data_IF_696747072536
#
_entry.id   IF_696747072536
#
_cell.length_a   1.000
_cell.length_b   1.000
_cell.length_c   1.000
_cell.angle_alpha   90.00
_cell.angle_beta   90.00
_cell.angle_gamma   90.00
#
_symmetry.space_group_name_H-M   'P 1'
#
loop_
_entity.id
_entity.type
_entity.pdbx_description
1 polymer ?
#
# COMPACT_ATOMS: atom_id res chain seq x y z
N UNK A 1 6.34 6.46 -25.36
CA UNK A 1 6.97 7.66 -24.81
C UNK A 1 5.68 8.42 -24.09
N UNK A 2 4.97 7.74 -23.82
CA UNK A 2 3.80 8.25 -23.03
C UNK A 2 4.22 7.97 -21.34
N UNK A 3 4.98 7.13 -20.87
CA UNK A 3 5.43 6.91 -19.16
C UNK A 3 5.41 8.49 -18.62
N UNK A 4 6.65 9.09 -19.31
CA UNK A 4 7.74 10.31 -18.73
C UNK A 4 6.81 11.49 -18.55
N UNK A 5 5.02 11.94 -19.14
CA UNK A 5 4.88 13.08 -18.90
C UNK A 5 3.79 12.54 -18.24
N UNK A 6 3.40 11.50 -18.07
CA UNK A 6 2.22 10.95 -16.63
C UNK A 6 3.13 11.31 -15.17
N UNK A 7 4.12 10.86 -15.48
CA UNK A 7 4.73 10.71 -14.06
C UNK A 7 5.06 12.04 -13.72
N UNK A 8 5.40 12.99 -14.54
CA UNK A 8 5.63 14.32 -14.22
C UNK A 8 4.28 15.19 -13.94
N UNK A 9 3.16 14.94 -14.38
CA UNK A 9 1.74 15.54 -14.01
C UNK A 9 1.36 14.64 -12.32
N UNK A 10 1.50 13.46 -12.69
CA UNK A 10 0.92 12.63 -11.41
C UNK A 10 2.24 13.40 -10.31
N UNK A 11 3.13 13.55 -10.02
CA UNK A 11 3.96 14.15 -8.99
C UNK A 11 3.43 15.84 -8.85
N UNK A 12 2.56 16.46 -9.31
CA UNK A 12 2.14 17.77 -9.27
C UNK A 12 0.58 17.67 -9.12
N UNK A 13 -0.51 17.22 -9.47
CA UNK A 13 -1.21 17.49 -9.43
C UNK A 13 -1.96 15.94 -8.58
N UNK A 14 -3.35 16.30 -7.88
CA UNK A 14 -4.22 14.88 -7.31
C UNK A 14 -5.01 13.99 -8.66
N UNK A 15 -4.97 13.26 -8.76
CA UNK A 15 -5.67 12.42 -9.74
C UNK A 15 -7.20 12.95 -10.35
N UNK A 16 -7.90 13.42 -9.59
CA UNK A 16 -8.89 14.90 -9.79
C UNK A 16 -9.21 15.38 -10.62
N UNK A 17 -7.55 15.89 -10.26
CA UNK A 17 -7.62 17.42 -10.91
C UNK A 17 -7.11 17.02 -12.87
N UNK A 18 -6.20 15.81 -12.63
CA UNK A 18 -5.77 14.93 -13.85
C UNK A 18 -7.28 14.77 -14.78
N UNK A 19 -7.93 14.02 -14.00
CA UNK A 19 -9.63 13.80 -14.50
C UNK A 19 -10.28 14.48 -15.15
N UNK A 20 -10.54 16.14 -14.39
CA UNK A 20 -10.85 17.09 -14.46
C UNK A 20 -10.77 17.63 -15.53
N UNK A 21 -9.07 17.65 -15.77
CA UNK A 21 -8.13 18.15 -16.86
C UNK A 21 -8.40 17.37 -18.17
N UNK A 22 -8.30 15.93 -18.53
CA UNK A 22 -8.53 15.50 -19.10
C UNK A 22 -10.13 15.18 -19.57
N UNK A 23 -10.88 14.78 -18.57
CA UNK A 23 -12.71 15.07 -19.59
C UNK A 23 -13.00 16.77 -19.95
N UNK A 24 -12.68 17.55 -19.60
CA UNK A 24 -12.36 19.11 -20.31
C UNK A 24 -11.92 19.43 -21.44
N UNK A 25 -10.48 18.55 -21.83
CA UNK A 25 -9.98 18.35 -23.09
C UNK A 25 -10.91 17.43 -23.81
N UNK A 26 -11.25 16.31 -23.86
CA UNK A 26 -12.28 15.64 -24.05
C UNK A 26 -13.56 16.54 -24.93
N UNK A 27 -14.25 17.12 -23.81
CA UNK A 27 -15.03 17.64 -24.04
C UNK A 27 -14.95 19.01 -25.35
N UNK A 28 -13.46 19.85 -24.84
CA UNK A 28 -13.14 20.85 -26.30
C UNK A 28 -12.53 20.55 -27.17
N UNK A 29 -12.84 19.15 -27.31
CA UNK A 29 -12.13 18.58 -29.11
C UNK A 29 -13.64 17.89 -29.67
N UNK A 30 -14.65 17.70 -28.70
CA UNK A 30 -16.06 17.60 -28.96
C UNK A 30 -16.50 18.67 -29.69
N UNK A 31 -16.24 19.82 -30.01
CA UNK A 31 -16.59 20.98 -30.00
C UNK A 31 -16.10 21.67 -31.13
N UNK A 32 -17.04 21.63 -32.08
CA UNK A 32 -17.12 22.46 -33.88
C UNK A 32 -16.17 23.98 -33.67
N UNK A 33 -16.05 24.60 -32.62
CA UNK A 33 -14.97 26.08 -32.36
C UNK A 33 -13.87 25.99 -32.37
N UNK A 34 -13.37 24.64 -32.71
CA UNK A 34 -11.47 24.70 -32.74
C UNK A 34 -11.02 25.15 -33.87
N UNK A 35 -9.88 26.51 -33.71
CA UNK A 35 -9.40 26.62 -35.09
C UNK A 35 -8.70 26.02 -35.95
N UNK A 36 -8.98 26.01 -37.28
CA UNK A 36 -8.26 25.30 -38.16
C UNK A 36 -6.94 24.68 -37.88
N UNK A 37 -6.17 25.53 -37.44
CA UNK A 37 -4.30 25.44 -37.44
C UNK A 37 -3.92 24.45 -36.25
N UNK A 38 -5.15 24.23 -35.35
CA UNK A 38 -4.98 23.51 -34.06
C UNK A 38 -4.29 22.76 -34.34
N UNK A 39 -3.25 21.98 -34.10
CA UNK A 39 -2.92 20.41 -34.24
C UNK A 39 -3.94 19.21 -33.94
N UNK A 40 -3.84 18.19 -34.61
CA UNK A 40 -4.68 16.82 -34.06
C UNK A 40 -4.79 16.90 -32.83
N UNK A 41 -6.04 16.56 -32.15
CA UNK A 41 -5.88 15.94 -30.48
C UNK A 41 -6.17 14.82 -30.73
N UNK A 42 -4.77 14.01 -30.15
CA UNK A 42 -4.80 12.38 -29.68
C UNK A 42 -5.98 11.57 -29.06
N UNK A 43 -7.36 11.87 -29.50
CA UNK A 43 -7.95 11.24 -28.78
C UNK A 43 -7.85 9.93 -27.88
N UNK A 44 -7.66 9.23 -28.76
CA UNK A 44 -7.77 7.70 -28.17
C UNK A 44 -6.43 7.70 -27.38
N UNK A 45 -5.83 8.36 -27.19
CA UNK A 45 -4.43 8.59 -26.44
C UNK A 45 -5.15 8.87 -24.82
N UNK A 46 -5.82 10.33 -24.94
CA UNK A 46 -5.98 10.85 -24.15
C UNK A 46 -7.45 10.10 -23.23
N UNK A 47 -8.24 9.17 -23.94
CA UNK A 47 -9.49 8.42 -23.62
C UNK A 47 -8.56 7.17 -22.80
N UNK A 48 -7.48 6.32 -23.13
CA UNK A 48 -6.87 5.54 -22.51
C UNK A 48 -6.01 6.07 -21.45
N UNK A 49 -5.89 7.46 -21.65
CA UNK A 49 -5.21 8.10 -20.23
C UNK A 49 -6.20 7.83 -18.88
N UNK A 50 -7.42 9.00 -19.89
CA UNK A 50 -8.25 8.80 -18.54
C UNK A 50 -9.12 7.59 -17.72
N UNK A 51 -9.29 6.29 -18.60
CA UNK A 51 -9.59 5.24 -18.13
C UNK A 51 -8.37 5.00 -17.12
N UNK A 52 -7.10 5.02 -17.58
CA UNK A 52 -6.20 4.06 -16.40
C UNK A 52 -6.20 4.87 -15.46
N UNK A 53 -6.09 6.83 -15.39
CA UNK A 53 -6.53 7.65 -14.32
C UNK A 53 -7.70 7.41 -13.29
N UNK A 54 -9.01 6.58 -14.39
CA UNK A 54 -9.93 6.42 -13.34
C UNK A 54 -9.80 5.11 -12.36
N UNK A 55 -9.23 4.54 -13.30
CA UNK A 55 -8.71 2.61 -12.75
C UNK A 55 -7.88 3.20 -11.39
N UNK A 56 -6.90 3.97 -11.38
CA UNK A 56 -6.31 4.16 -10.38
C UNK A 56 -7.27 5.18 -9.40
N UNK A 57 -7.96 6.09 -9.29
CA UNK A 57 -8.43 6.87 -8.47
C UNK A 57 -9.09 5.66 -7.90
N UNK A 58 -10.33 4.79 -8.67
CA UNK A 58 -11.32 3.71 -7.90
C UNK A 58 -10.38 2.80 -7.47
N UNK A 59 -9.10 2.27 -7.52
CA UNK A 59 -8.20 1.67 -6.86
C UNK A 59 -7.76 2.89 -5.34
N UNK A 60 -7.96 3.80 -5.45
CA UNK A 60 -7.02 4.35 -4.21
C UNK A 60 -8.43 4.62 -3.52
N UNK A 61 -9.79 4.76 -3.98
CA UNK A 61 -11.21 4.67 -2.92
C UNK A 61 -10.72 3.43 -2.44
N UNK A 62 -10.81 1.88 -3.34
CA UNK A 62 -10.85 1.09 -2.86
C UNK A 62 -9.87 0.39 -1.31
N UNK A 63 -8.58 1.10 -1.48
CA UNK A 63 -7.60 1.24 -0.29
C UNK A 63 -8.12 2.08 0.75
N UNK A 64 -9.27 3.11 0.93
CA UNK A 64 -9.40 4.19 1.63
C UNK A 64 -10.24 3.31 2.81
N UNK A 65 -11.13 2.11 2.30
CA UNK A 65 -12.12 1.71 2.59
C UNK A 65 -12.07 0.55 3.44
N UNK A 66 -10.71 0.62 4.26
CA UNK A 66 -10.37 -0.50 5.11
C UNK A 66 -10.62 -0.73 6.23
N UNK A 67 -12.35 -0.94 6.49
CA UNK A 67 -12.78 -0.59 7.77
C UNK A 67 -12.41 -1.81 8.73
N UNK A 68 -11.80 -2.65 8.59
CA UNK A 68 -10.74 -3.24 9.91
C UNK A 68 -9.93 -2.65 10.92
N UNK A 69 -10.66 -2.73 12.05
CA UNK A 69 -9.87 -2.28 13.17
C UNK A 69 -8.36 -2.59 13.16
N UNK A 70 -7.46 -1.97 13.76
CA UNK A 70 -6.06 -1.66 13.92
C UNK A 70 -5.64 -2.99 14.76
N UNK A 71 -6.26 -3.20 15.75
CA UNK A 71 -6.12 -4.87 16.21
C UNK A 71 -6.56 -6.22 14.90
N UNK A 72 -7.74 -5.97 14.30
CA UNK A 72 -7.69 -7.17 13.76
C UNK A 72 -6.44 -7.48 12.37
N UNK A 73 -5.84 -6.08 12.05
CA UNK A 73 -4.56 -5.52 11.28
C UNK A 73 -3.67 -6.50 11.64
N UNK A 74 -3.55 -6.03 13.10
CA UNK A 74 -2.10 -6.71 13.92
C UNK A 74 -2.59 -8.11 13.64
N UNK A 75 -3.60 -8.64 13.69
CA UNK A 75 -3.18 -10.69 13.76
C UNK A 75 -3.45 -10.95 12.56
N UNK A 76 -3.91 -10.06 11.43
CA UNK A 76 -3.68 -11.11 10.09
C UNK A 76 -2.11 -10.43 9.80
N UNK A 77 -1.16 -9.74 9.98
CA UNK A 77 -0.04 -9.64 9.91
C UNK A 77 0.85 -10.76 10.75
N UNK A 78 0.06 -11.20 12.13
CA UNK A 78 0.64 -12.00 12.99
C UNK A 78 0.37 -13.36 12.20
N UNK A 79 -0.59 -13.56 10.93
CA UNK A 79 -0.95 -14.97 10.70
C UNK A 79 -0.71 -14.98 9.57
N UNK A 80 -0.58 -14.00 8.50
CA UNK A 80 -0.41 -14.00 6.87
C UNK A 80 0.64 -13.44 6.79
N UNK A 81 1.56 -14.47 5.87
CA UNK A 81 2.88 -14.68 5.12
C UNK A 81 2.32 -13.11 4.11
N UNK A 82 1.36 -12.48 3.51
CA UNK A 82 0.83 -11.76 2.59
C UNK A 82 0.81 -10.36 2.99
N UNK A 83 0.02 -10.96 4.76
CA UNK A 83 -0.29 -9.10 4.74
C UNK A 83 0.95 -8.66 5.68
N UNK A 84 1.09 -7.24 4.91
CA UNK A 84 2.24 -6.48 5.54
C UNK A 84 1.77 -5.07 6.36
N UNK A 85 2.30 -4.83 7.70
CA UNK A 85 1.86 -3.73 7.99
C UNK A 85 2.61 -2.73 7.78
N UNK A 86 2.21 -1.36 7.06
CA UNK A 86 3.14 -0.26 7.30
C UNK A 86 2.18 0.87 8.21
N UNK A 87 3.47 1.42 9.06
CA UNK A 87 2.37 2.82 9.98
C UNK A 87 3.18 3.89 8.68
N UNK A 88 2.19 4.81 8.13
CA UNK A 88 2.88 5.70 7.70
C UNK A 88 2.19 6.85 7.88
N UNK A 89 2.56 7.88 8.83
CA UNK A 89 2.05 8.92 9.16
C UNK A 89 1.37 10.37 8.44
N UNK A 90 1.85 9.93 6.82
CA UNK A 90 1.47 10.62 5.44
C UNK A 90 0.47 9.98 5.11
N UNK A 91 0.56 8.76 5.55
CA UNK A 91 -0.78 8.22 5.00
C UNK A 91 -2.39 8.01 5.81
N UNK A 92 -3.37 7.62 4.89
CA UNK A 92 -4.84 7.55 5.74
C UNK A 92 -5.40 6.37 5.53
N UNK A 93 -5.52 6.03 6.28
CA UNK A 93 -5.49 5.74 7.73
C UNK A 93 -3.80 5.42 7.90
N UNK A 94 -3.11 6.03 9.07
CA UNK A 94 -1.97 5.81 9.45
C UNK A 94 -1.28 4.47 9.57
N UNK A 95 -1.43 3.22 9.72
CA UNK A 95 -1.64 2.43 9.87
C UNK A 95 -2.32 1.42 8.98
N UNK A 96 -1.71 0.81 7.70
CA UNK A 96 -2.25 0.43 6.38
C UNK A 96 -1.80 -0.89 6.34
N UNK A 97 -2.66 -1.99 6.20
CA UNK A 97 -1.98 -3.77 5.44
C UNK A 97 -2.17 -3.48 4.27
N UNK A 98 -0.85 -3.70 3.60
CA UNK A 98 -0.74 -3.66 2.51
C UNK A 98 0.18 -5.33 1.93
N UNK A 99 0.33 -5.62 0.70
CA UNK A 99 0.88 -6.68 -0.34
C UNK A 99 2.31 -6.66 -0.02
N UNK A 100 3.45 -7.53 0.17
CA UNK A 100 4.79 -7.44 -0.41
C UNK A 100 5.41 -6.87 -1.34
N UNK A 101 4.55 -6.64 -2.43
CA UNK A 101 5.01 -6.06 -3.83
C UNK A 101 4.62 -4.72 -4.25
N UNK A 102 3.54 -4.14 -3.25
CA UNK A 102 2.95 -2.96 -2.63
C UNK A 102 4.06 -2.31 -2.16
N UNK A 103 4.52 -2.71 -1.00
CA UNK A 103 5.52 -2.24 -0.03
C UNK A 103 6.56 -2.31 -1.13
N UNK A 104 7.63 -2.77 -1.62
CA UNK A 104 8.28 -2.40 -2.46
C UNK A 104 8.29 -1.43 -3.46
N UNK A 105 6.89 -0.77 -4.17
CA UNK A 105 6.84 0.16 -4.88
C UNK A 105 6.49 0.96 -4.31
N UNK A 106 6.06 1.59 -2.73
CA UNK A 106 5.41 2.27 -2.35
C UNK A 106 6.65 2.67 -1.28
N UNK A 107 7.53 2.04 -0.85
CA UNK A 107 8.70 1.93 -0.63
C UNK A 107 10.15 1.51 -0.95
N UNK A 108 10.53 1.75 -2.00
CA UNK A 108 11.85 1.69 -2.81
C UNK A 108 12.82 0.64 -1.82
N UNK A 109 13.82 0.27 -2.10
CA UNK A 109 15.02 -0.10 -1.42
C UNK A 109 16.50 -0.19 -2.40
N UNK A 110 16.12 0.65 -3.57
CA UNK A 110 16.98 0.92 -4.82
C UNK A 110 16.50 1.93 -5.56
N UNK A 111 17.58 2.62 -5.85
CA UNK A 111 17.75 3.80 -6.94
C UNK A 111 17.62 5.41 -5.85
N UNK A 112 17.49 6.36 -6.82
CA UNK A 112 17.84 7.84 -5.70
C UNK A 112 16.38 7.73 -4.89
N UNK A 113 14.84 7.29 -5.07
CA UNK A 113 14.26 7.47 -3.87
C UNK A 113 13.99 6.53 -2.65
N UNK A 114 15.11 5.45 -2.87
CA UNK A 114 15.19 4.74 -1.83
C UNK A 114 15.25 5.28 -0.66
N UNK A 115 14.53 4.80 0.19
CA UNK A 115 14.21 4.98 2.07
C UNK A 115 15.24 4.24 2.60
N UNK A 116 15.62 3.14 2.27
CA UNK A 116 16.59 1.90 3.10
C UNK A 116 16.88 0.88 1.78
N UNK A 117 18.10 0.43 2.54
CA UNK A 117 18.54 -0.58 1.91
C UNK A 117 18.23 -1.81 1.08
N UNK A 118 18.52 -2.76 0.51
CA UNK A 118 18.13 -4.21 0.35
C UNK A 118 18.18 -5.35 1.26
N UNK A 119 19.61 -4.70 1.93
CA UNK A 119 19.66 -5.77 3.08
C UNK A 119 19.05 -5.29 4.29
N UNK A 120 18.23 -4.47 4.56
CA UNK A 120 16.84 -3.70 5.70
C UNK A 120 15.79 -4.29 5.15
N UNK A 121 15.42 -4.35 3.88
CA UNK A 121 14.42 -4.95 3.35
C UNK A 121 14.14 -6.73 3.43
N UNK A 122 15.51 -6.99 3.36
CA UNK A 122 15.47 -8.36 3.21
C UNK A 122 15.61 -8.73 5.37
N UNK A 123 15.95 -7.83 5.88
CA UNK A 123 16.26 -8.19 7.53
C UNK A 123 14.95 -7.91 8.34
N UNK A 124 13.65 -7.23 7.66
CA UNK A 124 12.35 -6.68 7.46
C UNK A 124 11.86 -8.68 7.24
N UNK A 125 11.97 -8.52 5.93
CA UNK A 125 10.98 -9.79 5.85
C UNK A 125 11.56 -11.05 6.43
N UNK A 126 12.78 -11.06 6.60
CA UNK A 126 13.37 -12.45 7.49
C UNK A 126 12.71 -12.25 9.33
N UNK A 127 12.41 -10.85 9.46
CA UNK A 127 12.13 -10.68 10.85
C UNK A 127 9.97 -11.40 10.83
N UNK A 128 9.82 -10.87 9.86
CA UNK A 128 8.28 -11.35 9.57
C UNK A 128 7.95 -12.66 9.35
N UNK A 129 8.72 -13.41 8.27
CA UNK A 129 8.78 -14.93 8.50
C UNK A 129 9.25 -15.34 10.18
N UNK A 130 10.33 -14.87 10.87
CA UNK A 130 10.35 -15.66 11.81
C UNK A 130 9.16 -15.75 13.04
N UNK A 131 8.53 -14.47 13.09
CA UNK A 131 7.46 -14.54 14.04
C UNK A 131 6.35 -14.81 13.58
N UNK A 132 5.86 -14.94 12.48
CA UNK A 132 4.94 -15.52 11.80
C UNK A 132 5.15 -17.13 11.81
N UNK A 133 5.95 -18.20 11.96
CA UNK A 133 6.84 -19.29 12.06
C UNK A 133 6.54 -19.40 13.79
N UNK A 134 7.02 -18.86 14.39
CA UNK A 134 6.52 -18.61 15.79
C UNK A 134 5.31 -18.93 16.08
N UNK A 135 4.40 -17.75 15.53
CA UNK A 135 2.93 -18.17 15.84
C UNK A 135 2.07 -19.14 15.35
N UNK A 136 2.46 -19.67 14.15
CA UNK A 136 1.91 -21.13 13.63
C UNK A 136 2.53 -21.70 15.03
N UNK A 137 3.68 -22.12 15.24
CA UNK A 137 4.20 -23.32 16.06
C UNK A 137 3.70 -23.20 17.48
N UNK A 138 3.03 -21.79 17.67
CA UNK A 138 2.87 -21.41 19.32
C UNK A 138 1.19 -22.22 18.82
N UNK A 139 0.30 -21.96 17.63
CA UNK A 139 -0.77 -22.06 17.53
C UNK A 139 -1.04 -24.07 17.76
N UNK A 140 -0.21 -24.43 16.75
CA UNK A 140 0.01 -25.81 16.72
C UNK A 140 0.19 -26.72 18.30
N UNK A 141 0.97 -25.69 19.42
CA UNK A 141 1.32 -26.34 20.33
C UNK A 141 -0.08 -26.49 21.49
N UNK A 142 -0.80 -25.04 21.08
CA UNK A 142 -2.11 -24.68 21.89
C UNK A 142 -3.20 -25.89 21.60
N UNK A 143 -3.40 -26.20 20.12
CA UNK A 143 -4.34 -26.81 19.82
C UNK A 143 -3.50 -28.49 20.16
N UNK A 144 -2.81 -29.20 20.74
CA UNK A 144 -2.48 -30.27 21.34
C UNK A 144 -2.12 -29.94 22.79
N UNK A 145 -2.25 -28.84 23.29
CA UNK A 145 -2.67 -28.57 24.74
C UNK A 145 -4.11 -29.08 25.05
N UNK A 146 -4.73 -30.32 25.38
CA UNK A 146 -5.68 -30.34 26.14
C UNK A 146 -6.13 -29.62 27.23
N UNK A 147 -6.85 -28.47 27.04
CA UNK A 147 -7.42 -27.84 28.24
C UNK A 147 -6.19 -26.98 29.04
N UNK A 148 -5.89 -25.79 28.63
CA UNK A 148 -5.31 -24.98 29.44
C UNK A 148 -5.99 -23.53 29.42
N UNK A 149 -6.52 -22.86 30.02
CA UNK A 149 -7.37 -21.80 30.48
C UNK A 149 -7.23 -20.65 29.29
N UNK A 150 -6.39 -20.76 28.44
CA UNK A 150 -6.43 -19.31 27.67
C UNK A 150 -6.70 -19.57 26.48
N UNK A 151 -7.54 -18.77 26.12
CA UNK A 151 -8.49 -18.74 24.82
C UNK A 151 -7.36 -18.01 23.56
N UNK A 152 -6.33 -17.53 24.12
CA UNK A 152 -5.27 -16.51 23.30
C UNK A 152 -4.22 -16.97 23.20
N UNK A 153 -3.67 -16.80 22.01
CA UNK A 153 -1.92 -17.02 21.47
C UNK A 153 -1.30 -15.69 21.79
N UNK A 154 -0.25 -15.56 22.32
CA UNK A 154 0.31 -14.67 22.36
C UNK A 154 1.43 -14.77 20.93
N UNK A 155 1.46 -13.42 20.03
CA UNK A 155 2.22 -13.05 18.70
C UNK A 155 2.73 -11.85 18.74
N UNK A 156 3.69 -11.79 18.05
CA UNK A 156 3.98 -10.48 17.46
C UNK A 156 3.77 -9.91 16.15
N UNK A 157 2.98 -8.85 16.04
CA UNK A 157 3.02 -8.19 14.56
C UNK A 157 4.40 -7.06 14.48
N UNK A 158 4.43 -7.32 12.98
CA UNK A 158 6.21 -6.83 12.74
C UNK A 158 5.26 -5.74 11.57
N UNK A 159 5.68 -4.45 12.34
CA UNK A 159 5.29 -3.18 11.55
C UNK A 159 6.90 -2.79 10.99
N UNK A 160 6.34 -2.29 9.37
CA UNK A 160 7.53 -1.13 9.21
C UNK A 160 7.06 0.41 9.69
N UNK A 161 7.98 0.93 10.05
CA UNK A 161 7.59 2.28 10.39
C UNK A 161 8.36 3.30 9.40
N UNK A 162 7.50 4.48 8.89
CA UNK A 162 8.03 5.28 8.21
C UNK A 162 8.42 6.46 8.83
N UNK A 163 9.25 6.77 9.53
CA UNK A 163 9.91 8.23 10.29
C UNK A 163 8.52 9.53 9.52
N UNK A 164 8.39 10.61 10.32
CA UNK A 164 7.69 11.44 10.10
C UNK A 164 8.34 12.81 9.04
N UNK A 165 10.14 12.49 9.42
CA UNK A 165 11.02 13.42 8.97
C UNK A 165 11.54 12.61 7.50
N UNK A 166 11.22 13.68 6.48
CA UNK A 166 11.44 12.95 4.88
C UNK A 166 13.24 12.83 5.07
N UNK A 167 13.35 11.68 4.26
CA UNK A 167 15.17 11.21 4.21
C UNK A 167 15.65 10.46 5.36
N UNK A 168 15.11 10.16 6.60
CA UNK A 168 15.30 9.36 7.49
C UNK A 168 14.73 7.65 6.83
N UNK A 169 15.63 6.92 7.27
CA UNK A 169 15.57 5.28 7.19
C UNK A 169 14.84 4.53 7.77
N UNK A 170 13.87 3.79 6.71
CA UNK A 170 12.95 2.78 7.78
C UNK A 170 12.82 1.98 8.75
N UNK A 171 11.99 1.81 9.49
CA UNK A 171 12.33 1.46 10.91
C UNK A 171 11.74 0.15 11.05
N UNK A 172 12.40 -1.11 11.99
CA UNK A 172 10.85 -2.69 12.25
C UNK A 172 10.82 -2.43 13.67
N UNK A 173 9.36 -2.36 13.80
CA UNK A 173 8.64 -2.08 15.51
C UNK A 173 8.00 -3.94 15.53
N UNK A 174 8.32 -4.04 16.23
CA UNK A 174 7.57 -5.27 16.88
C UNK A 174 6.19 -5.22 18.01
N UNK A 175 5.29 -5.54 17.84
CA UNK A 175 4.33 -5.29 18.65
C UNK A 175 4.01 -6.46 19.25
N UNK A 176 3.00 -6.60 20.23
CA UNK A 176 2.91 -7.27 21.23
C UNK A 176 1.09 -7.87 20.85
N UNK A 177 0.96 -9.06 20.27
CA UNK A 177 -0.74 -9.54 20.06
C UNK A 177 -1.43 -10.55 20.37
N UNK A 178 -2.26 -10.71 20.83
CA UNK A 178 -3.01 -11.47 21.19
C UNK A 178 -4.14 -12.04 20.45
N UNK A 179 -4.12 -13.63 19.47
CA UNK A 179 -4.67 -14.20 18.89
C UNK A 179 -5.36 -14.65 19.53
N UNK A 180 -6.84 -14.35 19.36
CA UNK A 180 -8.30 -15.29 19.82
C UNK A 180 -8.15 -16.78 19.25
N UNK A 181 -8.07 -17.83 19.80
CA UNK A 181 -8.35 -19.06 19.73
C UNK A 181 -9.95 -19.25 19.11
N UNK A 182 -10.51 -19.43 17.69
CA UNK A 182 -11.69 -19.69 17.69
C UNK A 182 -12.05 -21.02 18.00
N UNK A 183 -12.97 -20.97 19.06
CA UNK A 183 -14.00 -22.06 19.63
C UNK A 183 -15.25 -23.04 18.58
#
# INVERSE_FOLDING_TARGET
>A
MTETTFTLVAEQMALTQIIEAAEGLIELASHPTRPKQAPPMPMDELQALLEKVIDLRDWQELEEDDDRSDIQKLIDNSTDADAVLVRDPSGTPELQEIGILELLQRYPCRGSEARWSPDDAIAFLETKTRWLDAALESWDADSEAIADDSDLIEAKAVVLVVPEQPGQPLRTELLDVLIPVDS
#
